data_IF_787332378493
#
_entry.id   IF_787332378493
#
_cell.length_a   1.000
_cell.length_b   1.000
_cell.length_c   1.000
_cell.angle_alpha   90.00
_cell.angle_beta   90.00
_cell.angle_gamma   90.00
#
_symmetry.space_group_name_H-M   'P 1'
#
loop_
_entity.id
_entity.type
_entity.pdbx_description
1 polymer ?
#
# COMPACT_ATOMS: atom_id res chain seq x y z
N UNK A 1 15.83 29.39 8.24
CA UNK A 1 15.11 28.53 8.35
C UNK A 1 15.64 27.23 9.65
N UNK A 2 15.15 27.20 10.72
CA UNK A 2 15.20 26.05 11.48
C UNK A 2 14.22 24.94 11.06
N UNK A 3 15.49 24.10 10.88
CA UNK A 3 14.88 22.42 10.82
C UNK A 3 15.35 21.42 11.20
N UNK A 4 15.21 20.26 12.19
CA UNK A 4 15.53 19.45 12.33
C UNK A 4 16.13 18.50 11.69
N UNK A 5 17.62 17.79 12.26
CA UNK A 5 18.06 17.20 11.21
C UNK A 5 17.48 15.71 12.03
N UNK A 6 17.26 14.94 10.65
CA UNK A 6 17.23 13.42 11.02
C UNK A 6 18.64 12.41 10.63
N UNK A 7 18.93 11.91 11.86
CA UNK A 7 20.15 11.42 11.58
C UNK A 7 19.31 9.47 11.10
N UNK A 8 19.84 9.19 10.28
CA UNK A 8 19.69 7.53 9.48
C UNK A 8 20.74 6.86 9.17
N UNK A 9 21.41 5.98 10.08
CA UNK A 9 22.58 4.79 10.03
C UNK A 9 21.94 4.23 8.83
N UNK A 10 23.07 3.81 7.73
CA UNK A 10 22.89 2.63 6.41
C UNK A 10 23.90 2.22 6.50
N UNK A 11 24.01 0.96 6.05
CA UNK A 11 25.02 0.45 5.66
C UNK A 11 25.04 0.01 3.98
N UNK A 12 25.60 0.59 3.14
CA UNK A 12 25.65 0.27 1.94
C UNK A 12 25.82 -1.31 1.32
N UNK A 13 25.83 -1.68 -0.04
CA UNK A 13 26.01 -3.17 -0.44
C UNK A 13 27.40 -3.57 -0.19
N UNK A 14 28.17 -2.13 -0.45
CA UNK A 14 29.58 -2.60 -0.32
C UNK A 14 29.72 -3.12 1.27
N UNK A 15 28.95 -3.10 2.40
CA UNK A 15 29.00 -3.20 3.77
C UNK A 15 29.75 -1.98 4.50
N UNK A 16 30.00 -1.14 3.87
CA UNK A 16 30.55 -0.08 4.40
C UNK A 16 29.37 0.98 4.86
N UNK A 17 29.47 1.41 6.52
CA UNK A 17 28.72 1.85 7.43
C UNK A 17 28.71 3.30 6.80
N UNK A 18 27.60 3.78 6.85
CA UNK A 18 26.87 5.70 6.62
C UNK A 18 26.63 6.04 7.76
N UNK A 19 26.25 7.48 7.38
CA UNK A 19 25.33 8.50 7.95
C UNK A 19 25.01 9.09 7.33
N UNK A 20 23.29 9.21 6.77
CA UNK A 20 22.87 9.58 5.65
C UNK A 20 21.93 10.86 6.58
N UNK A 21 22.08 12.09 6.31
CA UNK A 21 21.60 13.21 7.30
C UNK A 21 20.20 13.87 6.05
N UNK A 22 19.05 14.03 7.11
CA UNK A 22 17.59 14.49 6.10
C UNK A 22 17.05 15.58 6.80
N UNK A 23 16.30 16.10 6.42
CA UNK A 23 15.30 17.08 6.85
C UNK A 23 13.94 16.74 6.54
N UNK A 24 12.81 17.03 7.39
CA UNK A 24 11.43 16.76 6.77
C UNK A 24 11.34 18.35 6.88
N UNK A 25 10.53 18.66 5.34
CA UNK A 25 9.54 19.60 5.07
C UNK A 25 8.46 20.09 5.91
N UNK A 26 7.80 18.95 6.58
CA UNK A 26 6.78 19.58 7.61
C UNK A 26 7.19 20.42 9.09
N UNK A 27 8.67 19.91 9.33
CA UNK A 27 9.49 20.84 10.41
C UNK A 27 9.42 22.10 10.36
N UNK A 28 9.74 22.51 8.54
CA UNK A 28 9.50 23.93 8.51
C UNK A 28 8.69 25.10 8.73
N UNK A 29 7.29 23.87 8.79
CA UNK A 29 5.99 24.76 8.93
C UNK A 29 6.09 25.63 10.61
N UNK A 30 7.39 25.73 11.73
CA UNK A 30 7.67 26.81 12.27
C UNK A 30 8.23 27.74 12.09
N UNK A 31 8.45 28.05 10.73
CA UNK A 31 9.49 29.09 10.26
C UNK A 31 8.37 30.02 9.44
N UNK A 32 7.08 29.68 9.11
CA UNK A 32 6.91 30.60 8.90
C UNK A 32 5.68 31.63 9.46
N UNK A 33 6.11 32.48 10.07
CA UNK A 33 5.11 33.64 10.70
C UNK A 33 4.31 33.60 9.65
N UNK A 34 3.05 33.46 10.20
CA UNK A 34 1.70 33.82 8.97
C UNK A 34 1.37 35.15 9.29
N UNK A 35 1.22 35.51 7.81
CA UNK A 35 0.38 36.80 7.60
C UNK A 35 -0.15 37.47 8.61
N UNK A 36 0.69 38.46 9.14
CA UNK A 36 0.61 39.42 10.56
C UNK A 36 -0.64 40.38 10.22
N UNK A 37 -0.42 40.79 8.83
CA UNK A 37 -0.91 42.36 8.41
C UNK A 37 -1.81 42.69 8.47
N UNK A 38 -3.25 40.93 8.32
CA UNK A 38 -4.37 41.46 8.67
C UNK A 38 -5.37 41.11 9.71
N UNK A 39 -4.55 40.29 10.76
CA UNK A 39 -5.87 39.74 11.80
C UNK A 39 -4.78 39.98 13.08
N UNK A 40 -4.46 41.23 13.72
CA UNK A 40 -3.82 41.45 14.55
C UNK A 40 -4.21 41.85 16.25
N UNK A 41 -5.95 40.91 15.63
CA UNK A 41 -6.68 40.64 17.02
C UNK A 41 -7.31 39.48 17.75
N UNK A 42 -6.59 38.36 17.14
CA UNK A 42 -6.84 37.28 17.32
C UNK A 42 -5.60 35.94 18.06
N UNK A 43 -5.73 35.08 19.29
CA UNK A 43 -4.42 35.19 19.77
C UNK A 43 -4.23 33.73 19.54
N UNK A 44 -4.42 33.30 18.52
CA UNK A 44 -4.66 31.78 17.83
C UNK A 44 -2.74 31.84 17.17
N UNK A 45 -2.55 30.65 17.00
CA UNK A 45 -0.95 30.20 16.43
C UNK A 45 -1.30 30.15 14.71
N UNK A 46 -0.15 30.95 13.91
CA UNK A 46 -0.22 31.21 12.57
C UNK A 46 -0.21 30.40 12.09
N UNK A 47 0.00 28.69 12.10
CA UNK A 47 0.02 27.66 11.45
C UNK A 47 -1.46 27.16 11.35
N UNK A 48 -2.06 26.85 10.87
CA UNK A 48 -3.03 25.95 10.55
C UNK A 48 -2.85 24.04 9.92
N UNK A 49 -3.67 23.45 11.12
CA UNK A 49 -3.84 22.19 10.81
C UNK A 49 -5.33 21.77 10.25
N UNK A 50 -5.47 21.46 8.60
CA UNK A 50 -6.80 20.97 8.40
C UNK A 50 -7.12 19.51 8.16
N UNK A 51 -7.79 19.20 9.02
CA UNK A 51 -8.07 17.77 9.64
C UNK A 51 -8.98 16.98 8.24
N UNK A 52 -8.60 16.37 7.49
CA UNK A 52 -8.65 15.53 5.99
C UNK A 52 -9.32 14.47 6.57
N UNK A 53 -10.44 14.09 5.48
CA UNK A 53 -10.52 12.60 5.44
C UNK A 53 -9.56 11.70 4.75
N UNK A 54 -9.54 10.27 5.19
CA UNK A 54 -8.41 9.19 4.98
C UNK A 54 -8.09 9.28 3.51
N UNK A 55 -9.28 9.46 2.29
CA UNK A 55 -8.98 9.08 0.69
C UNK A 55 -8.10 10.52 0.49
N UNK A 56 -7.36 11.61 1.31
CA UNK A 56 -6.32 12.17 0.41
C UNK A 56 -5.27 11.76 1.11
N UNK A 57 -5.11 10.77 1.34
CA UNK A 57 -3.83 10.39 2.06
C UNK A 57 -3.72 8.56 1.41
N UNK A 58 -3.39 9.03 0.21
CA UNK A 58 -3.17 7.05 0.10
C UNK A 58 -2.06 6.77 -0.17
N UNK A 59 -1.02 6.63 0.32
CA UNK A 59 0.76 6.29 0.51
C UNK A 59 0.96 4.85 -0.60
N UNK A 60 1.36 5.28 -1.26
CA UNK A 60 1.92 3.92 -1.98
C UNK A 60 3.28 3.49 -2.04
N UNK A 61 3.44 2.74 -0.53
CA UNK A 61 5.06 2.32 -0.43
C UNK A 61 5.45 0.42 -0.96
N UNK A 62 4.08 -0.22 -0.77
CA UNK A 62 4.04 -1.69 -0.86
C UNK A 62 3.66 -2.10 -2.06
N UNK A 63 4.05 -2.81 -2.66
CA UNK A 63 3.90 -3.95 -3.58
C UNK A 63 2.15 -4.60 -2.93
N UNK A 64 1.75 -4.49 -2.10
CA UNK A 64 0.03 -4.47 -1.69
C UNK A 64 -0.84 -3.22 -1.56
N UNK A 65 0.39 -2.12 -1.50
CA UNK A 65 -0.88 -0.30 -1.78
C UNK A 65 -0.67 -0.35 -3.36
N UNK A 66 0.56 -0.98 -4.06
CA UNK A 66 0.62 -0.81 -5.30
C UNK A 66 -1.10 -1.59 -6.29
N UNK A 67 -1.28 -2.95 -5.21
CA UNK A 67 -2.28 -3.86 -5.96
C UNK A 67 -3.35 -3.52 -5.47
N UNK A 68 -3.44 -2.42 -4.28
CA UNK A 68 -5.27 -2.06 -4.09
C UNK A 68 -5.43 -0.87 -5.04
N UNK A 69 -4.31 0.09 -5.39
CA UNK A 69 -4.51 1.17 -6.23
C UNK A 69 -5.06 0.71 -7.67
N UNK A 70 -4.18 -0.24 -8.35
CA UNK A 70 -4.10 -0.88 -9.52
C UNK A 70 -5.39 -1.87 -9.36
N UNK A 71 -6.09 -2.02 -8.69
CA UNK A 71 -7.68 -3.10 -8.87
C UNK A 71 -8.88 -2.30 -9.25
N UNK A 72 -9.85 -3.14 -9.31
CA UNK A 72 -11.05 -2.04 -9.20
C UNK A 72 -11.95 -1.51 -8.08
N UNK A 73 -11.11 -1.48 -6.97
CA UNK A 73 -11.15 -0.91 -5.80
C UNK A 73 -11.13 0.71 -5.98
N UNK A 74 -10.52 1.30 -6.74
CA UNK A 74 -10.28 2.47 -7.55
C UNK A 74 -10.90 3.02 -8.78
N UNK A 75 -11.47 3.39 -9.10
CA UNK A 75 -12.00 4.50 -10.64
C UNK A 75 -10.86 5.38 -10.56
N UNK A 76 -10.20 5.84 -11.98
CA UNK A 76 -9.34 6.52 -12.64
C UNK A 76 -10.91 7.75 -12.59
N UNK A 77 -11.75 8.04 -12.73
CA UNK A 77 -12.44 8.95 -12.55
C UNK A 77 -13.09 9.44 -11.74
N UNK A 78 -13.68 8.22 -10.56
CA UNK A 78 -14.37 8.49 -9.62
C UNK A 78 -13.05 7.88 -8.45
N UNK A 79 -12.51 8.95 -7.30
CA UNK A 79 -12.27 8.73 -5.98
C UNK A 79 -12.71 7.75 -5.24
N UNK A 80 -12.14 6.81 -4.68
CA UNK A 80 -12.88 5.02 -4.56
C UNK A 80 -13.94 4.86 -4.63
N UNK A 81 -14.08 4.01 -5.61
CA UNK A 81 -15.69 2.91 -5.63
C UNK A 81 -16.19 2.42 -4.51
N UNK A 82 -15.49 2.38 -3.45
CA UNK A 82 -15.45 2.10 -2.20
C UNK A 82 -15.27 3.26 -0.87
N UNK A 83 -16.41 3.14 0.07
CA UNK A 83 -16.43 4.98 0.91
C UNK A 83 -14.93 4.07 1.71
N UNK A 84 -15.14 2.74 2.53
CA UNK A 84 -13.97 1.95 3.17
C UNK A 84 -13.20 1.09 2.28
N UNK A 85 -11.65 0.90 2.34
CA UNK A 85 -11.16 0.30 1.90
C UNK A 85 -10.68 -0.97 2.55
N UNK A 86 -10.74 -2.13 1.89
CA UNK A 86 -10.47 -3.06 2.47
C UNK A 86 -9.46 -3.21 3.81
N UNK A 87 -9.89 -3.77 4.94
CA UNK A 87 -9.40 -3.82 5.84
C UNK A 87 -7.52 -4.25 6.17
N UNK A 88 -7.00 -5.48 5.54
CA UNK A 88 -5.75 -5.70 5.89
C UNK A 88 -5.69 -6.49 3.92
N UNK A 89 -4.64 -5.87 3.16
CA UNK A 89 -4.22 -6.69 1.97
C UNK A 89 -2.63 -6.70 2.51
N UNK A 90 -2.44 -7.98 2.53
CA UNK A 90 -0.78 -8.81 2.67
C UNK A 90 -0.36 -8.86 1.61
N UNK A 91 0.51 -8.75 0.90
CA UNK A 91 0.73 -9.66 -0.39
C UNK A 91 2.95 -9.69 0.11
N UNK A 92 2.83 -10.43 0.37
CA UNK A 92 4.56 -10.79 0.41
C UNK A 92 5.04 -11.84 -0.42
N UNK A 93 5.09 -11.45 -2.08
CA UNK A 93 5.49 -11.97 -3.05
C UNK A 93 6.68 -10.57 -3.32
N UNK A 94 7.94 -11.71 -3.73
CA UNK A 94 9.12 -11.03 -4.34
C UNK A 94 9.20 -11.48 -5.71
N UNK A 95 7.92 -11.92 -6.17
CA UNK A 95 7.77 -12.41 -7.72
C UNK A 95 7.01 -11.61 -8.54
N UNK A 96 7.88 -10.84 -9.45
CA UNK A 96 7.54 -10.05 -10.48
C UNK A 96 5.98 -10.76 -11.07
N UNK A 97 5.43 -9.31 -11.10
CA UNK A 97 4.60 -9.21 -12.14
C UNK A 97 2.83 -10.04 -11.80
N UNK A 98 2.44 -9.24 -11.29
CA UNK A 98 1.15 -9.91 -11.50
C UNK A 98 0.88 -9.63 -12.75
N UNK A 99 0.60 -10.70 -13.92
CA UNK A 99 0.25 -10.07 -14.68
C UNK A 99 -1.55 -9.93 -15.03
N UNK A 100 -2.71 -10.40 -13.98
CA UNK A 100 -3.88 -9.69 -14.15
C UNK A 100 -3.55 -9.10 -12.91
N UNK A 101 -4.22 -8.00 -12.71
CA UNK A 101 -4.94 -7.71 -11.30
C UNK A 101 -6.18 -8.74 -10.99
N UNK A 102 -6.93 -9.34 -10.12
CA UNK A 102 -7.91 -9.42 -9.43
C UNK A 102 -9.08 -8.89 -9.39
N UNK A 103 -10.20 -9.32 -9.12
CA UNK A 103 -11.03 -8.55 -8.31
C UNK A 103 -11.63 -8.33 -7.16
N UNK A 104 -11.40 -7.11 -7.01
CA UNK A 104 -11.16 -7.02 -5.35
C UNK A 104 -11.66 -6.57 -4.36
N UNK A 105 -13.21 -5.87 -5.21
CA UNK A 105 -14.64 -5.79 -4.99
C UNK A 105 -15.35 -6.19 -3.26
N UNK A 106 -15.39 -7.03 -3.17
CA UNK A 106 -16.08 -7.95 -2.16
C UNK A 106 -15.00 -8.42 -1.33
N UNK A 107 -13.97 -8.09 -1.20
CA UNK A 107 -12.68 -8.47 -0.52
C UNK A 107 -12.35 -7.89 0.48
N UNK A 108 -12.52 -8.26 1.94
CA UNK A 108 -11.86 -7.61 3.21
C UNK A 108 -10.92 -8.13 3.83
N UNK A 109 -10.31 -9.19 3.24
CA UNK A 109 -8.63 -9.56 4.00
C UNK A 109 -8.48 -10.45 3.11
N UNK A 110 -6.99 -9.92 2.73
CA UNK A 110 -6.15 -10.69 1.72
C UNK A 110 -5.00 -11.07 2.62
N UNK A 111 -4.65 -12.63 2.76
CA UNK A 111 -2.98 -12.47 2.99
C UNK A 111 -2.28 -13.27 1.97
N UNK A 112 -0.95 -13.19 0.81
CA UNK A 112 -0.87 -13.90 0.15
C UNK A 112 0.83 -14.07 0.65
N UNK A 113 1.25 -15.33 1.14
CA UNK A 113 2.49 -16.08 1.21
C UNK A 113 3.01 -16.52 0.32
N UNK A 114 4.54 -16.47 -0.39
CA UNK A 114 5.14 -17.62 -1.06
C UNK A 114 4.68 -17.29 -2.50
N UNK A 115 5.35 -18.56 -3.66
CA UNK A 115 5.26 -18.73 -5.02
C UNK A 115 3.78 -19.18 -5.14
N UNK A 116 2.92 -17.87 -5.60
CA UNK A 116 1.72 -17.75 -6.26
C UNK A 116 1.45 -16.93 -7.04
N UNK A 117 0.45 -17.23 -8.43
CA UNK A 117 0.05 -16.32 -9.56
C UNK A 117 -1.16 -16.67 -9.76
N UNK A 118 -1.96 -15.28 -10.20
CA UNK A 118 -3.24 -15.46 -10.55
C UNK A 118 -3.53 -15.70 -12.16
N UNK A 119 -4.33 -16.09 -12.17
CA UNK A 119 -5.07 -16.17 -14.16
C UNK A 119 -5.87 -15.21 -13.96
N UNK A 120 -6.28 -15.11 -15.36
CA UNK A 120 -7.23 -13.87 -15.51
C UNK A 120 -8.85 -13.81 -15.00
N UNK A 121 -9.23 -13.15 -14.18
CA UNK A 121 -10.73 -13.02 -14.05
C UNK A 121 -10.40 -13.77 -12.74
N UNK A 122 -9.54 -13.31 -12.01
CA UNK A 122 -10.26 -14.11 -10.80
C UNK A 122 -10.80 -13.22 -9.99
N UNK A 123 -11.82 -13.63 -9.11
CA UNK A 123 -12.51 -12.85 -8.04
C UNK A 123 -11.87 -13.35 -6.47
N UNK A 124 -11.62 -12.25 -5.74
CA UNK A 124 -11.76 -13.12 -4.23
C UNK A 124 -13.03 -11.83 -3.59
N UNK A 125 -12.92 -12.54 -2.42
CA UNK A 125 -14.21 -12.21 -1.91
C UNK A 125 -14.50 -12.58 -0.24
N UNK A 126 -14.55 -11.68 0.58
CA UNK A 126 -14.32 -11.49 2.01
C UNK A 126 -13.11 -12.16 2.54
N UNK A 127 -12.74 -13.28 3.86
CA UNK A 127 -11.16 -13.51 4.03
C UNK A 127 -10.88 -14.52 3.07
N UNK A 128 -9.38 -14.00 2.19
CA UNK A 128 -9.08 -14.90 1.35
C UNK A 128 -7.84 -15.16 1.53
N UNK A 129 -7.11 -16.37 2.04
CA UNK A 129 -5.73 -16.77 2.60
C UNK A 129 -5.29 -17.42 1.67
N UNK A 130 -3.63 -17.06 1.11
CA UNK A 130 -3.24 -18.48 0.14
C UNK A 130 -1.67 -18.57 0.69
N UNK A 131 -1.18 -19.71 1.01
CA UNK A 131 -0.01 -19.90 1.39
C UNK A 131 0.58 -20.66 0.44
N UNK A 132 2.19 -20.22 0.16
CA UNK A 132 2.86 -21.65 -0.42
C UNK A 132 4.03 -21.69 0.25
N UNK A 133 4.26 -22.86 0.77
CA UNK A 133 5.18 -23.31 1.41
C UNK A 133 6.52 -23.10 0.76
N UNK A 134 7.98 -22.64 1.39
CA UNK A 134 8.96 -23.04 0.71
C UNK A 134 9.33 -23.89 -0.16
N UNK A 135 9.47 -23.63 -1.76
CA UNK A 135 9.42 -25.49 -2.72
C UNK A 135 8.44 -25.26 -3.49
N UNK A 136 7.45 -24.81 -2.79
CA UNK A 136 5.92 -25.13 -3.57
C UNK A 136 5.61 -24.29 -4.37
N UNK A 137 4.76 -23.81 -5.29
CA UNK A 137 4.28 -22.85 -6.09
C UNK A 137 2.61 -23.10 -5.99
N UNK A 138 1.72 -22.50 -5.89
CA UNK A 138 0.35 -22.01 -6.22
C UNK A 138 -0.02 -21.34 -7.49
N UNK A 139 -0.87 -22.07 -8.62
CA UNK A 139 -1.29 -21.49 -9.82
C UNK A 139 -2.72 -21.21 -9.44
N UNK A 140 -3.31 -20.10 -9.23
CA UNK A 140 -4.80 -19.67 -9.40
C UNK A 140 -5.17 -20.17 -10.47
N UNK A 141 -6.24 -20.85 -11.45
CA UNK A 141 -6.80 -20.64 -12.70
C UNK A 141 -7.45 -19.27 -12.99
N UNK A 142 -7.57 -19.21 -13.81
CA UNK A 142 -8.62 -17.85 -14.65
C UNK A 142 -9.83 -18.40 -14.62
N UNK A 143 -10.39 -17.17 -14.09
CA UNK A 143 -11.86 -17.52 -13.56
C UNK A 143 -12.16 -17.78 -12.20
N UNK A 144 -10.92 -18.04 -11.51
CA UNK A 144 -11.23 -18.57 -10.28
C UNK A 144 -11.88 -17.56 -9.41
N UNK A 145 -12.69 -18.21 -8.17
CA UNK A 145 -13.39 -17.23 -7.19
C UNK A 145 -12.90 -17.91 -5.93
N UNK A 146 -12.41 -17.06 -4.81
CA UNK A 146 -12.39 -17.69 -3.85
C UNK A 146 -12.63 -16.85 -2.95
N UNK A 147 -13.98 -17.24 -2.27
CA UNK A 147 -14.51 -16.31 -1.52
C UNK A 147 -14.39 -17.77 0.41
N UNK A 148 -14.39 -16.75 1.13
CA UNK A 148 -14.05 -17.40 2.79
C UNK A 148 -12.99 -18.60 2.60
N UNK A 149 -12.11 -18.56 1.73
CA UNK A 149 -10.96 -19.89 1.71
C UNK A 149 -9.71 -19.34 2.13
N UNK A 150 -8.76 -20.98 2.56
CA UNK A 150 -7.83 -20.49 2.72
C UNK A 150 -7.29 -21.77 1.75
N UNK A 151 -6.30 -21.33 0.97
CA UNK A 151 -5.61 -22.33 0.14
C UNK A 151 -4.18 -22.20 0.24
N UNK A 152 -3.96 -23.33 0.43
CA UNK A 152 -2.35 -23.90 0.86
C UNK A 152 -1.69 -25.24 -0.34
N UNK A 153 -0.65 -25.76 -0.60
CA UNK A 153 -0.37 -26.51 -1.01
C UNK A 153 0.60 -26.46 -2.14
N UNK A 154 0.61 -27.54 -3.58
CA UNK A 154 1.36 -27.34 -4.50
C UNK A 154 -0.14 -27.43 -5.27
N UNK A 155 0.65 -26.44 -6.72
CA UNK A 155 -0.86 -26.75 -7.36
C UNK A 155 0.49 -25.70 -9.38
N UNK A 156 0.59 -26.42 -9.85
CA UNK A 156 1.00 -26.00 -11.23
C UNK A 156 0.10 -26.27 -12.43
N UNK A 157 0.01 -25.20 -12.90
CA UNK A 157 -0.77 -25.41 -14.38
C UNK A 157 0.33 -25.06 -15.55
N UNK A 158 -0.04 -26.20 -16.04
CA UNK A 158 0.89 -26.09 -17.57
C UNK A 158 0.27 -26.00 -18.85
N UNK A 159 0.53 -25.32 -19.80
CA UNK A 159 0.24 -25.11 -20.88
C UNK A 159 0.23 -26.71 -21.73
N UNK A 160 -0.87 -27.36 -21.99
CA UNK A 160 -0.98 -28.08 -23.10
C UNK A 160 -0.72 -27.39 -24.57
#
# INVERSE_FOLDING_TARGET
MHMEVIVNNKTLDSGMRIIQLETAVGAAMKNFDGAHEFYHFLPYPTHVGINVPRRRFLPVKTCSDLLLVMSNLYDMKAWPARDESPETVSVCAHSTAQRTIPDLLELDHLTVSGDVTFGKGVSLKGTVIIIANHGDRIDIPSGALLENKIVSGNLRILQH
#
